data_IF_252339839994
#
_entry.id   IF_252339839994
#
_cell.length_a   1.000
_cell.length_b   1.000
_cell.length_c   1.000
_cell.angle_alpha   90.00
_cell.angle_beta   90.00
_cell.angle_gamma   90.00
#
_symmetry.space_group_name_H-M   'P 1'
#
loop_
_entity.id
_entity.type
_entity.pdbx_description
1 polymer ?
#
# COMPACT_ATOMS: atom_id res chain seq x y z
N UNK A 1 -11.76 10.92 -0.36
CA UNK A 1 -10.40 10.15 -0.26
C UNK A 1 -10.13 10.82 1.64
N UNK A 2 -9.90 9.76 2.32
CA UNK A 2 -9.75 10.46 3.94
C UNK A 2 -8.33 10.44 3.70
N UNK A 3 -7.40 9.71 2.88
CA UNK A 3 -5.77 9.73 3.04
C UNK A 3 -5.47 9.38 1.64
N UNK A 4 -5.07 9.97 0.67
CA UNK A 4 -4.29 8.90 -0.69
C UNK A 4 -2.82 9.25 -0.37
N UNK A 5 -2.22 8.30 0.10
CA UNK A 5 -0.57 8.45 0.27
C UNK A 5 -0.01 8.33 -1.30
N UNK A 6 -0.42 7.93 -2.07
CA UNK A 6 0.21 8.19 -3.72
C UNK A 6 0.35 9.58 -4.25
N UNK A 7 -0.88 9.96 -3.87
CA UNK A 7 -1.26 11.52 -4.05
C UNK A 7 -0.61 12.58 -3.06
N UNK A 8 -0.08 12.37 -2.15
CA UNK A 8 0.50 12.76 -1.08
C UNK A 8 1.60 13.07 -1.96
N UNK A 9 2.19 11.49 -1.94
CA UNK A 9 3.70 11.60 -2.38
C UNK A 9 4.32 12.42 -3.92
N UNK A 10 3.26 12.26 -4.89
CA UNK A 10 2.63 12.44 -5.49
C UNK A 10 3.01 14.47 -5.62
N UNK A 11 2.36 15.23 -5.04
CA UNK A 11 1.88 16.31 -4.62
C UNK A 11 3.80 17.36 -4.02
N UNK A 12 4.21 16.36 -3.53
CA UNK A 12 5.44 17.01 -2.90
C UNK A 12 6.17 16.85 -3.62
N UNK A 13 6.20 15.57 -4.63
CA UNK A 13 7.31 15.95 -5.83
C UNK A 13 7.25 17.17 -6.66
N UNK A 14 6.09 17.15 -6.73
CA UNK A 14 5.72 18.60 -8.06
C UNK A 14 6.45 19.79 -7.22
N UNK A 15 6.07 19.70 -6.10
CA UNK A 15 6.53 20.89 -5.11
C UNK A 15 8.34 21.35 -5.28
N UNK A 16 8.85 20.06 -5.44
CA UNK A 16 10.08 19.77 -4.77
C UNK A 16 10.81 19.91 -6.74
N UNK A 17 10.24 19.75 -7.82
CA UNK A 17 10.52 19.40 -9.55
C UNK A 17 10.89 21.46 -10.08
N UNK A 18 9.91 22.20 -9.58
CA UNK A 18 9.67 22.92 -9.93
C UNK A 18 11.43 24.11 -9.62
N UNK A 19 11.64 24.14 -8.09
CA UNK A 19 12.84 24.82 -7.59
C UNK A 19 14.07 24.53 -8.71
N UNK A 20 14.16 22.62 -8.42
CA UNK A 20 14.91 22.23 -8.91
C UNK A 20 15.36 22.01 -10.33
N UNK A 21 14.04 22.26 -11.12
CA UNK A 21 14.45 22.81 -12.88
C UNK A 21 14.96 23.86 -13.13
N UNK A 22 14.42 25.19 -11.95
CA UNK A 22 15.05 26.18 -12.32
C UNK A 22 16.29 26.69 -11.58
N UNK A 23 16.90 25.55 -10.85
CA UNK A 23 18.32 25.39 -10.49
C UNK A 23 19.06 24.36 -9.41
N UNK A 24 19.10 23.33 -10.25
CA UNK A 24 19.48 22.17 -10.06
C UNK A 24 20.59 22.32 -8.66
N UNK A 25 21.28 23.47 -8.22
CA UNK A 25 21.53 23.47 -7.03
C UNK A 25 20.98 23.77 -5.70
N UNK A 26 19.65 23.89 -6.22
CA UNK A 26 18.66 23.60 -4.67
C UNK A 26 18.94 22.64 -4.14
N UNK A 27 19.09 22.70 -2.79
CA UNK A 27 19.26 21.18 -1.92
C UNK A 27 17.61 21.16 -1.72
N UNK A 28 17.19 19.88 -1.61
CA UNK A 28 16.07 19.35 -1.40
C UNK A 28 16.04 19.43 0.02
N UNK A 29 14.81 19.65 0.26
CA UNK A 29 14.90 19.14 1.90
C UNK A 29 14.23 18.25 2.05
N UNK A 30 14.95 17.60 3.15
CA UNK A 30 14.49 16.33 3.95
C UNK A 30 13.40 16.33 4.12
N UNK A 31 12.06 16.99 4.48
CA UNK A 31 10.95 16.73 4.76
C UNK A 31 9.85 18.07 4.06
N UNK A 32 8.97 18.06 3.57
CA UNK A 32 7.67 18.97 3.34
C UNK A 32 6.66 18.42 3.35
N UNK A 33 5.91 19.56 3.92
CA UNK A 33 5.00 19.46 5.17
C UNK A 33 3.33 20.04 3.91
N UNK A 34 2.48 19.15 4.05
CA UNK A 34 1.75 19.50 3.46
C UNK A 34 0.09 19.61 4.36
N UNK A 35 -0.52 21.19 4.03
CA UNK A 35 -2.03 21.22 4.54
C UNK A 35 -2.89 20.46 3.37
N UNK A 36 -3.67 19.51 4.09
CA UNK A 36 -4.23 19.12 3.55
C UNK A 36 -6.02 19.43 3.85
N UNK A 37 -7.21 19.24 3.39
CA UNK A 37 -8.65 19.75 3.73
C UNK A 37 -8.81 19.41 5.42
N UNK A 38 -8.22 18.27 5.80
CA UNK A 38 -9.28 18.28 7.16
C UNK A 38 -7.54 17.99 8.36
N UNK A 39 -6.34 17.80 7.72
CA UNK A 39 -5.05 17.35 8.45
C UNK A 39 -4.08 18.57 7.58
N UNK A 40 -2.82 17.91 8.42
CA UNK A 40 -1.52 17.76 7.66
C UNK A 40 -0.88 16.31 7.41
N UNK A 41 0.17 16.44 6.25
CA UNK A 41 1.08 15.61 6.23
C UNK A 41 2.42 15.84 5.77
N UNK A 42 3.32 15.18 6.44
CA UNK A 42 4.60 15.72 5.98
C UNK A 42 5.07 14.35 5.38
N UNK A 43 6.00 14.76 4.65
CA UNK A 43 6.93 13.79 3.48
C UNK A 43 8.08 13.93 3.38
N UNK A 44 8.63 12.84 3.64
CA UNK A 44 10.29 13.15 4.07
C UNK A 44 10.41 12.23 3.36
N UNK A 45 11.64 12.96 2.16
CA UNK A 45 12.72 12.08 1.01
C UNK A 45 13.94 11.02 2.28
N UNK A 46 13.51 9.94 1.59
CA UNK A 46 14.79 8.78 2.18
C UNK A 46 16.01 8.34 1.15
N UNK A 47 15.78 8.22 -0.30
CA UNK A 47 16.63 7.82 -1.37
C UNK A 47 16.67 7.97 -2.41
N UNK A 48 17.02 6.84 -3.50
CA UNK A 48 16.75 6.89 -4.10
C UNK A 48 16.18 5.65 -4.74
N UNK A 49 15.65 5.30 -5.46
CA UNK A 49 15.30 3.66 -6.48
C UNK A 49 15.72 3.49 -7.54
N UNK A 50 16.47 3.01 -8.58
CA UNK A 50 16.49 2.57 -9.80
C UNK A 50 15.49 2.18 -10.69
N UNK A 51 14.63 2.32 -11.62
CA UNK A 51 13.75 1.84 -12.62
C UNK A 51 14.73 2.04 -13.75
N UNK A 52 14.66 0.50 -14.09
CA UNK A 52 15.41 0.06 -15.05
C UNK A 52 16.95 0.31 -15.17
N UNK A 53 17.52 0.87 -16.56
CA UNK A 53 19.08 0.93 -16.57
C UNK A 53 19.32 2.03 -16.11
N UNK A 54 18.84 3.65 -16.18
CA UNK A 54 19.41 5.07 -16.10
C UNK A 54 18.21 5.64 -15.52
N UNK A 55 17.70 5.24 -14.94
CA UNK A 55 16.05 6.24 -14.46
C UNK A 55 16.53 6.12 -12.56
N UNK A 56 16.79 7.18 -12.08
CA UNK A 56 17.05 7.36 -10.46
C UNK A 56 15.80 7.96 -10.20
N UNK A 57 14.68 7.14 -9.27
CA UNK A 57 13.61 8.06 -8.58
C UNK A 57 13.55 8.04 -6.95
N UNK A 58 13.56 9.31 -6.84
CA UNK A 58 13.23 9.70 -5.50
C UNK A 58 12.16 8.71 -4.59
N UNK A 59 12.45 8.22 -3.50
CA UNK A 59 11.55 7.81 -2.42
C UNK A 59 11.04 8.35 -1.53
N UNK A 60 10.00 8.61 -1.65
CA UNK A 60 9.06 9.55 -0.50
C UNK A 60 8.21 8.99 0.40
N UNK A 61 8.88 9.10 1.74
CA UNK A 61 8.04 8.41 2.75
C UNK A 61 6.94 9.17 3.11
N UNK A 62 5.62 8.75 3.91
CA UNK A 62 4.56 9.22 4.31
C UNK A 62 3.80 8.65 5.56
N UNK A 63 3.25 9.08 6.11
CA UNK A 63 2.72 8.85 7.82
C UNK A 63 1.06 8.61 7.36
N UNK A 64 0.64 7.36 7.23
CA UNK A 64 -0.37 6.62 7.07
C UNK A 64 -1.47 6.60 8.28
N UNK A 65 -1.15 7.18 9.15
CA UNK A 65 -2.02 6.31 10.41
C UNK A 65 -1.69 4.83 10.92
N UNK A 66 -2.99 4.51 11.46
CA UNK A 66 -2.37 3.48 12.49
C UNK A 66 -3.70 2.68 12.19
N UNK A 67 -3.40 1.23 12.06
CA UNK A 67 -4.15 0.26 10.97
C UNK A 67 -4.97 -0.48 12.85
N UNK A 68 -5.92 -0.68 12.45
CA UNK A 68 -6.84 -1.65 13.54
C UNK A 68 -7.50 -3.22 12.55
N UNK A 69 -7.27 -3.88 13.90
CA UNK A 69 -7.57 -5.26 13.49
C UNK A 69 -8.57 -5.56 14.70
N UNK A 70 -9.62 -5.64 14.28
CA UNK A 70 -10.79 -6.19 15.91
C UNK A 70 -11.29 -7.21 14.79
N UNK A 71 -11.28 -8.76 15.63
CA UNK A 71 -11.78 -10.24 15.51
C UNK A 71 -12.75 -9.84 16.78
N UNK A 72 -13.37 -9.38 17.15
CA UNK A 72 -13.99 -9.49 18.35
C UNK A 72 -15.44 -8.50 18.36
N UNK A 73 -15.81 -8.15 17.07
CA UNK A 73 -16.87 -7.44 16.95
C UNK A 73 -17.31 -8.29 15.98
N UNK A 74 -19.47 -7.76 15.95
CA UNK A 74 -20.11 -8.42 14.72
C UNK A 74 -20.03 -7.93 13.70
N UNK A 75 -18.95 -6.53 12.74
CA UNK A 75 -18.53 -6.68 11.90
C UNK A 75 -17.96 -8.03 11.30
N UNK A 76 -16.95 -8.53 12.22
CA UNK A 76 -16.00 -9.63 12.33
C UNK A 76 -16.84 -11.11 11.72
N UNK A 77 -17.55 -11.22 12.63
CA UNK A 77 -18.74 -12.52 12.42
C UNK A 77 -19.59 -12.12 11.93
N UNK A 78 -19.97 -11.18 11.22
CA UNK A 78 -20.82 -11.25 9.58
C UNK A 78 -19.97 -11.13 8.69
N UNK A 79 -18.74 -10.97 8.61
CA UNK A 79 -17.56 -11.14 7.44
C UNK A 79 -17.39 -12.27 7.07
N UNK A 80 -17.13 -13.18 8.32
CA UNK A 80 -16.34 -14.51 8.50
C UNK A 80 -17.77 -15.39 7.95
N UNK A 81 -18.83 -15.02 8.33
CA UNK A 81 -19.72 -16.09 7.62
C UNK A 81 -20.21 -15.53 6.27
N UNK A 82 -19.90 -14.22 5.38
CA UNK A 82 -20.10 -14.17 4.23
C UNK A 82 -18.90 -14.56 3.21
N UNK A 83 -17.52 -14.78 4.00
CA UNK A 83 -16.70 -15.44 3.64
C UNK A 83 -16.54 -16.82 3.47
N UNK A 84 -17.31 -17.24 4.38
CA UNK A 84 -17.40 -18.96 4.38
C UNK A 84 -18.44 -19.28 3.28
N UNK A 85 -19.55 -18.44 3.00
CA UNK A 85 -20.82 -18.42 2.16
C UNK A 85 -19.63 -18.61 0.68
N UNK A 86 -19.63 -17.44 0.34
CA UNK A 86 -18.54 -17.43 -1.08
C UNK A 86 -17.43 -18.64 -1.26
N UNK A 87 -16.94 -18.75 -0.52
CA UNK A 87 -16.01 -19.97 -0.40
C UNK A 87 -16.45 -20.96 -0.88
N UNK A 88 -17.70 -21.36 0.01
CA UNK A 88 -18.30 -22.76 -0.65
C UNK A 88 -19.55 -22.31 -1.84
N UNK A 89 -19.91 -21.33 -2.28
CA UNK A 89 -20.37 -21.14 -3.46
C UNK A 89 -19.77 -21.03 -4.27
N UNK A 90 -18.38 -20.71 -4.40
CA UNK A 90 -16.90 -20.80 -5.68
C UNK A 90 -16.36 -22.03 -5.54
N UNK A 91 -16.32 -22.62 -4.84
CA UNK A 91 -15.66 -24.08 -4.09
C UNK A 91 -14.15 -23.65 -3.96
N UNK A 92 -14.10 -22.79 -3.42
CA UNK A 92 -12.50 -22.02 -2.84
C UNK A 92 -12.26 -22.16 -1.48
N UNK A 93 -12.36 -23.00 -0.86
CA UNK A 93 -11.84 -23.30 0.42
C UNK A 93 -10.76 -22.81 1.33
N UNK A 94 -9.59 -22.40 0.21
CA UNK A 94 -8.24 -21.80 0.79
C UNK A 94 -9.14 -20.40 0.69
N UNK A 95 -10.14 -20.05 1.28
CA UNK A 95 -10.37 -18.30 1.34
C UNK A 95 -10.81 -18.26 2.64
N UNK A 96 -10.91 -19.35 3.43
CA UNK A 96 -10.83 -19.72 4.63
C UNK A 96 -9.99 -19.96 5.57
N UNK A 97 -8.50 -19.62 4.31
CA UNK A 97 -7.71 -20.28 5.68
C UNK A 97 -6.84 -19.28 6.11
N UNK A 98 -6.43 -17.90 5.66
CA UNK A 98 -6.04 -16.97 6.34
C UNK A 98 -6.73 -15.90 5.09
N UNK A 99 -6.74 -14.64 6.16
CA UNK A 99 -8.48 -13.81 5.50
C UNK A 99 -7.63 -12.71 6.46
N UNK A 100 -7.98 -11.42 6.45
CA UNK A 100 -7.69 -10.08 7.68
C UNK A 100 -9.46 -9.27 6.97
N UNK A 101 -9.24 -8.50 8.70
CA UNK A 101 -9.91 -7.44 7.59
C UNK A 101 -9.43 -6.52 8.70
N UNK A 102 -9.27 -5.35 8.13
CA UNK A 102 -8.26 -4.29 8.18
C UNK A 102 -8.71 -2.47 7.95
N UNK A 103 -8.92 -2.18 8.99
CA UNK A 103 -9.29 -0.49 8.89
C UNK A 103 -8.30 0.43 9.31
N UNK A 104 -7.76 1.54 8.05
CA UNK A 104 -7.34 2.48 7.85
C UNK A 104 -7.57 3.57 7.62
N UNK A 105 -8.98 3.53 8.35
CA UNK A 105 -9.81 5.12 7.80
C UNK A 105 -11.20 4.54 6.96
N UNK A 106 -10.58 3.40 6.04
CA UNK A 106 -11.05 2.68 5.01
C UNK A 106 -10.98 1.09 5.04
N UNK A 107 -12.14 0.10 5.05
CA UNK A 107 -11.81 -0.97 4.91
C UNK A 107 -11.18 -1.48 4.19
N UNK A 108 -10.63 -2.87 4.18
CA UNK A 108 -9.33 -3.49 3.31
C UNK A 108 -9.57 -5.04 4.24
N UNK A 109 -10.58 -6.30 2.89
CA UNK A 109 -10.50 -7.44 3.43
C UNK A 109 -9.15 -8.25 2.28
N UNK A 110 -8.34 -8.97 2.99
CA UNK A 110 -7.17 -9.28 2.53
C UNK A 110 -6.83 -11.01 2.50
N UNK A 111 -7.15 -11.40 1.57
CA UNK A 111 -6.64 -13.26 1.57
C UNK A 111 -5.54 -13.25 1.38
N UNK A 112 -4.38 -14.08 1.98
CA UNK A 112 -3.50 -14.89 1.69
C UNK A 112 -3.18 -15.88 1.19
N UNK A 113 -3.28 -15.99 0.04
CA UNK A 113 -3.46 -17.36 -1.10
C UNK A 113 -2.12 -17.80 -1.80
N UNK A 114 -2.41 -19.38 -2.40
CA UNK A 114 -0.57 -19.73 -2.69
C UNK A 114 -0.56 -19.15 -4.10
N UNK A 115 -1.64 -18.95 -4.85
CA UNK A 115 -1.89 -18.67 -5.86
C UNK A 115 -2.64 -17.48 -6.00
N UNK A 116 -2.30 -16.14 -7.10
CA UNK A 116 -2.67 -15.24 -7.01
C UNK A 116 -2.71 -14.50 -8.78
N UNK A 117 -3.78 -14.14 -9.38
CA UNK A 117 -3.82 -13.66 -10.82
C UNK A 117 -4.87 -12.45 -10.61
N UNK A 118 -4.74 -11.22 -11.72
CA UNK A 118 -5.62 -10.53 -12.06
C UNK A 118 -7.10 -10.91 -12.51
N UNK A 119 -6.94 -11.99 -12.94
CA UNK A 119 -8.46 -12.77 -13.19
C UNK A 119 -8.67 -12.81 -11.77
N UNK A 120 -8.49 -13.63 -10.69
CA UNK A 120 -8.87 -14.37 -9.30
C UNK A 120 -9.61 -12.40 -8.69
N UNK A 121 -8.89 -11.57 -8.99
CA UNK A 121 -9.54 -10.46 -7.99
C UNK A 121 -9.98 -9.85 -8.75
N UNK A 122 -10.51 -9.82 -10.27
CA UNK A 122 -11.75 -9.65 -11.06
C UNK A 122 -12.65 -10.37 -10.75
N UNK A 123 -12.73 -11.45 -10.18
CA UNK A 123 -13.73 -12.60 -10.08
C UNK A 123 -14.45 -11.76 -8.46
N UNK A 124 -13.20 -11.84 -7.44
CA UNK A 124 -13.34 -11.93 -5.89
C UNK A 124 -14.20 -10.50 -5.55
N UNK A 125 -13.42 -9.80 -6.18
CA UNK A 125 -13.42 -7.97 -5.87
C UNK A 125 -14.46 -7.93 -6.08
N UNK A 126 -15.43 -7.64 -7.04
CA UNK A 126 -17.31 -7.01 -7.07
C UNK A 126 -18.20 -7.77 -6.36
N UNK A 127 -18.03 -9.10 -6.12
CA UNK A 127 -18.37 -9.71 -5.07
C UNK A 127 -18.64 -9.41 -3.67
N UNK A 128 -17.05 -9.14 -2.81
CA UNK A 128 -17.46 -8.39 -1.30
C UNK A 128 -17.71 -6.93 -1.48
N UNK A 129 -17.13 -6.74 -2.63
CA UNK A 129 -17.57 -4.64 -2.97
C UNK A 129 -18.95 -4.66 -2.69
N UNK A 130 -19.68 -4.74 -3.53
CA UNK A 130 -20.96 -5.00 -3.52
C UNK A 130 -22.39 -5.74 -2.16
N UNK A 131 -21.20 -6.67 -1.63
CA UNK A 131 -22.24 -6.98 -0.68
C UNK A 131 -22.44 -6.12 0.63
N UNK A 132 -24.00 -6.49 1.12
CA UNK A 132 -25.17 -5.78 1.86
C UNK A 132 -24.33 -5.35 3.76
N UNK A 133 -23.09 -6.11 3.48
CA UNK A 133 -22.21 -5.97 5.38
C UNK A 133 -21.71 -4.81 5.07
N UNK A 134 -21.56 -3.96 4.17
CA UNK A 134 -20.70 -2.58 4.45
C UNK A 134 -20.85 -1.64 3.45
N UNK A 135 -20.92 -0.40 3.16
CA UNK A 135 -20.92 0.64 2.77
C UNK A 135 -19.50 0.73 1.95
N UNK A 136 -19.19 -0.34 1.12
CA UNK A 136 -17.88 -1.06 -0.10
C UNK A 136 -17.05 -1.09 1.12
N UNK A 137 -16.30 -2.27 0.56
CA UNK A 137 -14.77 -2.81 0.91
C UNK A 137 -13.48 -2.52 -0.40
N UNK A 138 -12.56 -2.53 0.30
CA UNK A 138 -10.97 -2.72 -0.68
C UNK A 138 -10.78 -4.27 -0.46
N UNK A 139 -10.54 -4.85 -1.30
CA UNK A 139 -10.39 -6.38 -1.65
C UNK A 139 -8.79 -6.84 -2.02
N UNK A 140 -7.83 -7.28 -1.49
CA UNK A 140 -6.60 -7.63 -1.83
C UNK A 140 -6.47 -9.51 -1.81
N UNK A 141 -5.74 -9.42 -2.40
CA UNK A 141 -5.10 -11.03 -2.67
C UNK A 141 -3.72 -11.20 -2.88
N UNK A 142 -3.32 -11.43 -1.44
CA UNK A 142 -1.36 -11.43 -1.65
C UNK A 142 -1.24 -12.80 -1.53
N UNK A 143 0.51 -12.74 -1.55
CA UNK A 143 0.83 -14.29 -1.64
C UNK A 143 2.08 -13.74 -1.35
N UNK A 144 2.54 -14.64 -0.47
CA UNK A 144 4.47 -14.34 0.04
C UNK A 144 5.52 -14.43 -1.50
N UNK A 145 6.88 -13.72 -1.83
CA UNK A 145 7.41 -13.71 -2.77
C UNK A 145 8.92 -14.03 -1.85
N UNK A 146 10.02 -14.88 -2.60
CA UNK A 146 10.96 -14.85 -2.59
C UNK A 146 11.69 -13.29 -3.07
N UNK A 147 12.80 -12.98 -1.54
CA UNK A 147 13.42 -11.67 -1.67
C UNK A 147 14.76 -11.95 -2.16
N UNK A 148 15.33 -11.55 -3.98
CA UNK A 148 16.35 -11.64 -4.25
C UNK A 148 17.26 -10.85 -3.74
N UNK A 149 19.17 -11.15 -3.88
CA UNK A 149 19.56 -10.33 -3.37
C UNK A 149 19.58 -8.86 -4.07
N UNK A 150 18.92 -9.25 -5.59
CA UNK A 150 19.02 -7.82 -5.89
C UNK A 150 17.69 -7.06 -5.27
N UNK A 151 16.52 -7.26 -4.59
CA UNK A 151 15.88 -6.53 -3.99
C UNK A 151 16.32 -6.33 -2.46
N UNK A 152 17.50 -7.00 -2.09
CA UNK A 152 18.03 -6.17 -0.71
C UNK A 152 19.07 -5.70 -1.20
N UNK A 153 19.50 -5.44 -1.87
CA UNK A 153 20.11 -4.32 -2.04
C UNK A 153 20.32 -3.10 -3.06
N UNK A 154 18.67 -3.12 -3.56
CA UNK A 154 17.98 -1.50 -3.79
C UNK A 154 17.72 -1.05 -2.75
N UNK A 155 16.70 -2.14 -1.62
CA UNK A 155 15.95 -1.24 -0.78
C UNK A 155 16.73 -1.26 0.50
N UNK A 156 18.39 -1.55 0.34
CA UNK A 156 19.57 -1.03 1.58
C UNK A 156 19.93 0.34 1.33
N UNK A 157 20.27 0.62 -0.07
CA UNK A 157 20.41 1.74 -1.14
C UNK A 157 19.61 2.45 -0.92
N UNK A 158 18.37 2.44 -0.89
CA UNK A 158 17.02 3.44 -1.23
C UNK A 158 16.29 3.90 0.49
N UNK A 159 16.24 2.88 1.47
CA UNK A 159 15.76 2.99 2.90
C UNK A 159 16.77 3.34 3.97
N UNK A 160 18.03 2.55 3.44
CA UNK A 160 19.27 2.54 4.58
C UNK A 160 19.61 1.11 5.47
N UNK A 161 18.20 0.41 4.76
CA UNK A 161 18.05 -1.44 5.36
C UNK A 161 17.67 -2.27 4.62
N UNK A 162 17.70 -3.30 4.60
CA UNK A 162 17.00 -4.43 2.97
C UNK A 162 15.63 -4.73 3.65
N UNK A 163 15.10 -5.26 2.55
CA UNK A 163 13.99 -5.79 3.19
C UNK A 163 14.29 -7.54 3.30
N UNK A 164 13.58 -7.88 4.10
CA UNK A 164 13.62 -9.81 4.10
C UNK A 164 11.99 -9.94 3.73
N UNK A 165 11.21 -9.17 3.68
CA UNK A 165 9.81 -9.75 3.41
C UNK A 165 9.64 -9.04 2.54
N UNK A 166 8.78 -9.49 1.34
CA UNK A 166 7.64 -9.21 -0.15
C UNK A 166 6.64 -9.67 -0.19
N UNK A 167 5.71 -9.03 -0.38
CA UNK A 167 4.34 -9.67 -0.90
C UNK A 167 3.78 -9.10 -1.96
N UNK A 168 3.73 -10.44 -3.13
CA UNK A 168 2.71 -9.65 -4.25
C UNK A 168 1.27 -9.50 -3.91
N UNK A 169 0.87 -7.92 -5.13
CA UNK A 169 -1.04 -7.86 -4.64
C UNK A 169 -1.57 -7.76 -5.84
N UNK A 170 -2.68 -8.45 -5.92
CA UNK A 170 -3.43 -7.53 -6.90
C UNK A 170 -4.76 -7.07 -5.67
N UNK A 171 -5.55 -5.96 -6.35
CA UNK A 171 -6.02 -4.90 -5.99
C UNK A 171 -7.79 -4.83 -6.60
N UNK A 172 -8.47 -4.65 -5.76
CA UNK A 172 -10.05 -4.00 -6.28
C UNK A 172 -10.51 -2.81 -5.37
N UNK A 173 -10.29 -1.84 -5.80
CA UNK A 173 -10.68 -0.96 -4.64
C UNK A 173 -12.04 -0.24 -4.64
N UNK A 174 -12.50 -0.03 -3.64
CA UNK A 174 -13.78 0.25 -3.40
C UNK A 174 -14.32 1.93 -4.32
N UNK A 175 -15.67 1.41 -5.17
CA UNK A 175 -15.43 2.61 -6.35
C UNK A 175 -15.07 2.99 -7.30
N UNK A 176 -13.69 2.21 -8.00
CA UNK A 176 -12.95 2.18 -8.63
C UNK A 176 -12.37 0.92 -9.25
N UNK A 177 -12.71 -0.64 -8.56
CA UNK A 177 -12.41 -1.28 -9.57
C UNK A 177 -11.23 -1.80 -9.31
N UNK A 178 -10.07 -2.54 -10.17
CA UNK A 178 -8.89 -3.07 -9.99
C UNK A 178 -8.25 -2.09 -10.29
N UNK A 179 -7.01 -1.00 -10.09
CA UNK A 179 -6.48 -0.67 -9.67
C UNK A 179 -4.45 -1.06 -9.77
N UNK A 180 -4.11 -0.21 -9.87
CA UNK A 180 -2.36 -0.44 -10.56
C UNK A 180 -1.52 -0.17 -9.03
N UNK A 181 -2.32 0.39 -7.89
CA UNK A 181 -1.67 0.87 -6.20
C UNK A 181 -2.73 1.04 -5.89
N UNK A 182 -3.13 0.76 -4.07
CA UNK A 182 -3.62 1.16 -3.20
C UNK A 182 -2.51 0.89 -2.40
N UNK A 183 -2.09 2.94 -1.59
CA UNK A 183 -1.32 2.65 -0.71
C UNK A 183 -1.61 2.69 1.06
N UNK A 184 -3.12 2.81 0.98
CA UNK A 184 -4.05 2.13 2.66
C UNK A 184 -3.81 1.02 2.07
N UNK A 185 -3.91 0.37 1.40
CA UNK A 185 -4.22 -1.36 1.27
C UNK A 185 -2.73 -2.17 1.46
N UNK A 186 -1.88 -1.61 0.54
CA UNK A 186 -0.27 -1.88 1.41
C UNK A 186 -0.06 -1.41 2.27
N UNK A 187 -0.61 -0.59 3.48
CA UNK A 187 -0.63 -0.51 4.87
C UNK A 187 -0.73 -1.88 5.38
N UNK A 188 -2.55 -1.83 5.01
CA UNK A 188 -3.03 -2.81 5.61
C UNK A 188 -2.57 -4.16 5.24
N UNK A 189 -2.06 -4.44 4.17
CA UNK A 189 -1.62 -5.79 3.89
C UNK A 189 -0.33 -5.87 5.38
N UNK A 190 0.77 -5.16 5.08
CA UNK A 190 1.99 -5.21 6.14
C UNK A 190 1.42 -5.68 7.73
N UNK A 191 0.14 -4.43 8.22
CA UNK A 191 -0.42 -4.73 9.74
C UNK A 191 -1.57 -6.28 9.48
N UNK A 192 -2.12 -6.90 8.42
CA UNK A 192 -1.99 -7.83 8.73
C UNK A 192 -0.84 -9.18 8.78
N UNK A 193 -0.01 -8.77 8.33
CA UNK A 193 1.18 -9.75 8.43
C UNK A 193 1.82 -9.39 9.53
N UNK A 194 2.21 -8.99 10.27
CA UNK A 194 2.74 -8.22 11.73
C UNK A 194 1.37 -8.38 12.64
N UNK A 195 0.37 -8.48 12.84
CA UNK A 195 -0.86 -9.36 13.54
C UNK A 195 -0.85 -10.92 13.78
N UNK A 196 -0.45 -11.35 12.33
CA UNK A 196 -0.02 -12.87 12.33
C UNK A 196 1.40 -13.23 12.82
N UNK A 197 2.20 -12.27 13.20
CA UNK A 197 3.32 -12.34 14.00
C UNK A 197 4.41 -12.91 13.18
N UNK A 198 4.46 -12.86 11.50
CA UNK A 198 5.24 -13.45 10.49
C UNK A 198 6.44 -12.67 10.53
N UNK A 199 6.35 -11.17 10.72
CA UNK A 199 7.67 -10.63 10.27
C UNK A 199 7.25 -9.33 11.58
N UNK A 200 8.96 -8.40 11.56
CA UNK A 200 9.05 -7.35 12.87
C UNK A 200 8.62 -6.42 11.87
N UNK A 201 7.88 -5.51 12.77
CA UNK A 201 7.18 -4.33 11.76
C UNK A 201 8.30 -3.30 12.07
N UNK A 202 9.68 -3.24 12.86
CA UNK A 202 10.14 -2.69 12.40
C UNK A 202 11.30 -2.35 11.52
N UNK A 203 11.05 -3.74 11.27
CA UNK A 203 11.83 -3.52 8.90
C UNK A 203 11.11 -3.41 8.50
N UNK A 204 11.52 -2.83 7.17
CA UNK A 204 10.57 -2.43 5.87
C UNK A 204 10.46 -3.84 5.31
N UNK A 205 9.32 -3.60 4.89
CA UNK A 205 8.42 -4.60 4.45
C UNK A 205 7.99 -4.21 2.72
N UNK A 206 7.64 -4.85 1.97
CA UNK A 206 8.25 -4.85 0.40
C UNK A 206 6.74 -5.48 0.03
N UNK A 207 5.97 -4.04 -0.83
CA UNK A 207 4.53 -4.67 -1.05
C UNK A 207 4.66 -4.79 -2.65
N UNK A 208 5.04 -5.71 -3.82
CA UNK A 208 4.56 -5.46 -4.97
C UNK A 208 3.25 -5.39 -5.81
N UNK A 209 2.99 -4.63 -5.95
CA UNK A 209 1.98 -4.05 -7.02
C UNK A 209 1.93 -4.14 -8.84
N UNK A 210 0.84 -4.08 -9.34
CA UNK A 210 0.96 -3.91 -10.97
C UNK A 210 1.24 -2.51 -11.15
N UNK A 211 1.46 -1.50 -10.56
CA UNK A 211 2.05 -0.38 -10.65
C UNK A 211 3.01 0.01 -9.79
N UNK A 212 3.95 -0.77 -9.19
CA UNK A 212 5.33 -0.96 -8.36
C UNK A 212 5.10 -1.22 -7.13
N UNK A 213 6.54 -1.39 -6.62
CA UNK A 213 6.52 -1.24 -5.34
C UNK A 213 6.26 -0.08 -4.03
N UNK A 214 5.82 -0.34 -2.60
CA UNK A 214 5.55 0.27 -1.94
C UNK A 214 6.49 -0.32 -0.78
N UNK A 215 7.09 0.22 0.35
CA UNK A 215 7.47 0.04 1.31
C UNK A 215 6.81 0.06 2.40
N UNK A 216 6.84 -0.72 3.51
CA UNK A 216 5.84 -0.50 4.41
C UNK A 216 6.73 -0.62 5.80
N UNK A 217 6.31 -0.12 6.99
CA UNK A 217 7.28 -0.01 7.89
C UNK A 217 6.46 1.05 9.23
N UNK A 218 6.43 0.26 10.48
CA UNK A 218 6.08 0.88 11.68
C UNK A 218 6.75 0.59 12.64
N UNK A 219 7.97 1.38 13.53
CA UNK A 219 8.56 1.29 14.00
C UNK A 219 8.10 0.54 15.23
N UNK A 220 6.95 1.31 15.97
CA UNK A 220 6.09 0.85 17.06
C UNK A 220 5.13 0.64 16.84
N UNK A 221 4.43 -0.34 17.48
CA UNK A 221 2.88 -0.72 17.45
C UNK A 221 1.81 1.33 17.86
N UNK A 222 2.76 1.86 18.17
CA UNK A 222 1.86 2.87 19.24
C UNK A 222 2.18 3.95 17.75
N UNK A 223 3.37 4.01 16.86
CA UNK A 223 3.59 4.88 15.96
C UNK A 223 2.48 4.92 14.71
N UNK A 224 2.47 5.74 13.79
CA UNK A 224 2.00 6.08 12.55
C UNK A 224 2.84 4.73 11.58
N UNK A 225 1.78 3.81 10.93
CA UNK A 225 2.43 3.11 9.66
C UNK A 225 3.48 4.00 8.80
N UNK A 226 4.26 3.71 8.07
CA UNK A 226 5.29 4.76 7.20
C UNK A 226 4.68 3.92 5.86
N UNK A 227 4.59 4.55 4.87
CA UNK A 227 4.69 4.03 3.35
C UNK A 227 5.14 5.07 2.81
N UNK A 228 6.56 3.87 2.09
CA UNK A 228 7.45 4.68 1.38
C UNK A 228 7.36 4.43 -0.34
N UNK A 229 7.59 5.28 -1.08
CA UNK A 229 7.50 4.57 -2.57
C UNK A 229 7.55 5.76 -3.72
N UNK A 230 8.26 5.28 -4.68
CA UNK A 230 8.65 6.32 -5.96
C UNK A 230 7.60 7.13 -5.72
N UNK A 231 8.06 8.34 -6.51
CA UNK A 231 7.31 9.42 -6.92
C UNK A 231 7.66 9.75 -8.27
N UNK A 232 7.35 9.91 -9.64
CA UNK A 232 7.56 10.27 -11.17
C UNK A 232 6.74 11.90 -11.70
N UNK A 233 7.52 12.45 -12.25
CA UNK A 233 7.01 13.38 -12.84
C UNK A 233 6.89 12.84 -14.65
N UNK A 234 5.35 12.23 -14.87
CA UNK A 234 5.31 12.08 -16.04
C UNK A 234 5.13 12.81 -17.28
N UNK A 235 4.19 13.92 -17.07
CA UNK A 235 4.56 15.18 -18.01
C UNK A 235 4.77 15.98 -17.55
N UNK A 236 4.38 17.54 -18.13
CA UNK A 236 4.14 18.56 -17.69
C UNK A 236 3.00 19.22 -19.46
N UNK A 237 1.81 20.21 -18.57
CA UNK A 237 1.26 20.62 -20.05
C UNK A 237 0.97 21.81 -19.19
N UNK A 238 0.07 22.88 -20.13
CA UNK A 238 -0.78 23.64 -19.76
C UNK A 238 -2.35 23.87 -20.17
N UNK A 239 -2.78 24.11 -19.59
CA UNK A 239 -4.22 24.08 -19.66
C UNK A 239 -5.15 25.64 -19.67
N UNK A 240 -5.93 25.88 -20.86
CA UNK A 240 -6.51 27.00 -20.89
C UNK A 240 -7.98 26.70 -20.05
N UNK A 241 -8.32 28.02 -19.02
CA UNK A 241 -8.98 27.80 -18.69
C UNK A 241 -10.20 28.87 -18.65
#
# INVERSE_FOLDING_TARGET
>A
AETCGNGIRCAAMSILTKPWEANPKVEIPDTIDLGLKSSRASVRFLGEIREGRSTQLPLAAVGMGKARINKENDDYARVTAFVAKIAKDLAMPQLLLDWSLVSLGNRHLIFSLDEISPELIRKLGPIFQTSDLWDGINVHIIRSKAVTDSDRRQSAQALGQAIEELYEAYIWERGAGETQACGSGACSIAASIWAAGLTDRSLWLGVDMPGGRLYIKQPSKDDQITMAGPAKLAFKGKVTI
#
